data_IF_537111195482
#
_entry.id   IF_537111195482
#
_cell.length_a   1.000
_cell.length_b   1.000
_cell.length_c   1.000
_cell.angle_alpha   90.00
_cell.angle_beta   90.00
_cell.angle_gamma   90.00
#
_symmetry.space_group_name_H-M   'P 1'
#
loop_
_entity.id
_entity.type
_entity.pdbx_description
1 polymer ?
#
# COMPACT_ATOMS: atom_id res chain seq x y z
N UNK A 1 -79.38 -4.87 52.18
CA UNK A 1 -78.88 -4.75 53.84
C UNK A 1 -77.82 -4.16 53.96
N UNK A 2 -77.97 -2.67 54.77
CA UNK A 2 -76.39 -2.33 55.47
C UNK A 2 -76.05 -1.13 54.27
N UNK A 3 -76.07 -0.04 54.15
CA UNK A 3 -75.91 1.07 55.42
C UNK A 3 -74.17 1.34 55.94
N UNK A 4 -74.20 2.60 56.00
CA UNK A 4 -72.98 3.34 57.08
C UNK A 4 -71.69 4.16 56.63
N UNK A 5 -71.34 5.07 56.60
CA UNK A 5 -70.88 5.78 57.57
C UNK A 5 -69.39 5.53 57.12
N UNK A 6 -68.68 6.88 56.32
CA UNK A 6 -68.46 8.37 57.48
C UNK A 6 -67.29 8.81 57.50
N UNK A 7 -66.68 9.51 56.82
CA UNK A 7 -65.72 10.44 57.07
C UNK A 7 -64.19 10.55 57.42
N UNK A 8 -63.35 11.84 56.89
CA UNK A 8 -62.20 12.37 57.45
C UNK A 8 -61.09 11.65 56.41
N UNK A 9 -60.55 12.60 55.07
CA UNK A 9 -59.26 13.38 55.69
C UNK A 9 -57.99 13.02 55.60
N UNK A 10 -57.59 12.65 54.61
CA UNK A 10 -56.06 12.86 54.84
C UNK A 10 -55.57 13.10 53.55
N UNK A 11 -54.96 14.80 53.05
CA UNK A 11 -54.42 15.30 52.51
C UNK A 11 -52.93 14.60 52.07
N UNK A 12 -53.05 13.89 51.01
CA UNK A 12 -51.98 13.42 50.57
C UNK A 12 -51.50 14.58 49.57
N UNK A 13 -50.29 15.66 49.50
CA UNK A 13 -49.70 15.87 48.31
C UNK A 13 -48.90 15.13 47.76
N UNK A 14 -48.82 14.81 47.02
CA UNK A 14 -48.58 13.91 45.87
C UNK A 14 -47.84 14.73 45.17
N UNK A 15 -46.15 15.01 45.61
CA UNK A 15 -45.09 15.52 45.15
C UNK A 15 -44.94 14.82 44.35
N UNK A 16 -44.52 15.05 42.73
CA UNK A 16 -44.04 14.52 41.65
C UNK A 16 -42.44 13.92 42.08
N UNK A 17 -42.72 12.43 41.59
CA UNK A 17 -40.92 11.71 42.05
C UNK A 17 -39.71 13.06 41.28
N UNK A 18 -38.87 13.43 41.66
CA UNK A 18 -37.64 13.88 41.59
C UNK A 18 -36.74 13.09 40.44
N UNK A 19 -37.27 13.64 39.67
CA UNK A 19 -35.92 12.89 37.97
C UNK A 19 -34.75 13.18 38.53
N UNK A 20 -34.22 11.66 38.58
CA UNK A 20 -32.73 11.65 38.14
C UNK A 20 -31.95 13.24 37.56
N UNK A 21 -31.60 14.20 38.49
CA UNK A 21 -30.40 15.03 38.19
C UNK A 21 -29.27 14.42 36.88
N UNK A 22 -29.61 15.07 35.46
CA UNK A 22 -28.81 14.87 34.93
C UNK A 22 -27.13 15.38 35.44
N UNK A 23 -26.09 15.07 35.27
CA UNK A 23 -24.88 14.94 35.53
C UNK A 23 -24.72 16.29 35.15
N UNK A 24 -24.61 17.33 35.45
CA UNK A 24 -24.05 18.77 35.25
C UNK A 24 -22.67 18.31 34.32
N UNK A 25 -23.14 18.90 32.73
CA UNK A 25 -21.45 18.51 32.29
C UNK A 25 -20.71 19.65 32.31
N UNK A 26 -19.39 19.30 32.19
CA UNK A 26 -18.18 20.12 32.13
C UNK A 26 -18.42 21.15 31.44
N UNK A 27 -18.95 22.51 31.65
CA UNK A 27 -18.24 23.79 30.84
C UNK A 27 -18.59 24.79 31.45
N UNK A 28 -20.09 24.81 32.20
CA UNK A 28 -20.67 25.86 33.08
C UNK A 28 -21.50 26.23 33.88
N UNK A 29 -21.19 26.34 35.56
CA UNK A 29 -22.02 26.16 36.38
C UNK A 29 -23.32 27.45 35.90
N UNK A 30 -24.26 26.49 36.23
CA UNK A 30 -25.80 27.38 35.76
C UNK A 30 -26.34 28.47 36.07
N UNK A 31 -25.14 29.31 37.16
CA UNK A 31 -25.10 30.60 37.23
C UNK A 31 -24.12 31.73 36.58
N UNK A 32 -23.12 30.82 35.86
CA UNK A 32 -22.37 31.06 34.74
C UNK A 32 -23.05 31.34 33.42
N UNK A 33 -23.91 30.45 33.07
CA UNK A 33 -24.82 30.41 32.13
C UNK A 33 -25.70 31.75 31.69
N UNK A 34 -26.37 31.81 33.26
CA UNK A 34 -27.44 32.88 33.42
C UNK A 34 -26.95 34.09 32.93
N UNK A 35 -25.45 34.37 33.78
CA UNK A 35 -24.88 35.40 33.77
C UNK A 35 -24.47 35.73 32.05
N UNK A 36 -23.88 34.57 31.17
CA UNK A 36 -23.03 35.15 29.67
C UNK A 36 -24.37 35.07 28.80
N UNK A 37 -25.72 34.83 29.21
CA UNK A 37 -27.12 34.94 28.48
C UNK A 37 -27.85 36.50 28.43
N UNK A 38 -27.66 37.01 29.91
CA UNK A 38 -27.49 38.26 30.46
C UNK A 38 -27.05 38.96 29.28
N UNK A 39 -25.60 38.77 29.60
CA UNK A 39 -24.68 39.87 29.04
C UNK A 39 -24.49 39.85 27.22
N UNK A 40 -24.89 38.69 26.78
CA UNK A 40 -25.31 38.41 25.14
C UNK A 40 -26.24 38.84 24.38
N UNK A 41 -27.54 37.98 25.47
CA UNK A 41 -28.93 38.31 24.93
C UNK A 41 -30.19 39.21 25.15
N UNK A 42 -29.59 39.74 26.60
CA UNK A 42 -30.46 40.76 27.08
C UNK A 42 -31.89 40.21 27.68
N UNK A 43 -31.67 38.83 27.68
CA UNK A 43 -32.78 38.30 28.42
C UNK A 43 -32.40 37.76 29.93
N UNK A 44 -32.66 37.98 30.71
CA UNK A 44 -32.62 37.64 32.24
C UNK A 44 -33.71 36.54 32.18
N UNK A 45 -32.99 35.52 32.30
CA UNK A 45 -33.78 33.65 32.34
C UNK A 45 -33.78 33.61 33.96
N UNK A 46 -34.97 32.86 34.33
CA UNK A 46 -35.54 32.28 35.53
C UNK A 46 -35.08 31.30 35.96
N UNK A 47 -34.41 30.96 37.22
CA UNK A 47 -33.81 29.72 37.26
C UNK A 47 -34.62 28.77 37.30
N UNK A 48 -35.97 28.21 37.23
CA UNK A 48 -36.52 27.12 36.52
C UNK A 48 -37.13 27.18 34.77
N UNK A 49 -35.83 28.00 34.30
CA UNK A 49 -36.71 28.18 32.58
C UNK A 49 -36.29 26.70 32.04
N UNK A 50 -36.59 26.16 31.66
CA UNK A 50 -36.04 25.30 30.64
C UNK A 50 -35.17 24.98 29.82
N UNK A 51 -35.13 26.13 29.47
CA UNK A 51 -33.82 26.40 28.40
C UNK A 51 -32.70 26.55 28.96
N UNK A 52 -32.64 26.51 30.58
CA UNK A 52 -31.19 26.05 30.83
C UNK A 52 -31.36 24.55 31.06
N UNK A 53 -32.34 23.91 30.96
CA UNK A 53 -32.60 22.20 30.80
C UNK A 53 -31.62 21.50 29.67
N UNK A 54 -31.48 22.08 28.66
CA UNK A 54 -31.01 22.36 27.54
C UNK A 54 -29.67 21.48 27.38
N UNK A 55 -28.87 22.86 28.48
CA UNK A 55 -27.40 22.99 28.07
C UNK A 55 -26.92 21.98 28.78
N UNK A 56 -27.62 21.04 30.02
CA UNK A 56 -26.70 19.87 30.60
C UNK A 56 -27.19 19.09 29.68
N UNK A 57 -28.40 18.59 28.89
CA UNK A 57 -28.83 17.82 27.87
C UNK A 57 -27.70 17.75 26.23
N UNK A 58 -26.98 18.99 26.14
CA UNK A 58 -26.69 19.19 25.21
C UNK A 58 -25.05 18.89 25.69
N UNK A 59 -24.55 19.04 26.70
CA UNK A 59 -23.34 18.64 27.08
C UNK A 59 -23.25 17.51 27.55
N UNK A 60 -24.14 16.83 28.42
CA UNK A 60 -24.29 15.10 28.19
C UNK A 60 -23.71 14.18 26.81
N UNK A 61 -24.72 14.76 26.03
CA UNK A 61 -24.70 14.32 24.31
C UNK A 61 -23.59 14.41 23.65
N UNK A 62 -22.41 15.62 24.21
CA UNK A 62 -21.58 16.13 23.42
C UNK A 62 -19.97 15.25 24.53
N UNK A 63 -20.58 14.95 25.62
CA UNK A 63 -19.84 13.74 26.24
C UNK A 63 -20.06 12.63 25.79
N UNK A 64 -21.01 12.35 25.42
CA UNK A 64 -21.10 10.80 24.75
C UNK A 64 -20.84 10.59 23.42
N UNK A 65 -20.70 11.68 22.40
CA UNK A 65 -19.98 11.56 21.13
C UNK A 65 -18.73 11.69 21.14
N UNK A 66 -17.95 12.46 22.58
CA UNK A 66 -16.90 12.23 22.50
C UNK A 66 -16.31 11.19 22.76
N UNK A 67 -17.06 10.09 23.94
CA UNK A 67 -16.74 8.94 24.08
C UNK A 67 -16.67 8.28 23.13
N UNK A 68 -17.87 8.06 22.05
CA UNK A 68 -17.92 7.69 20.99
C UNK A 68 -16.97 7.54 20.07
N UNK A 69 -16.38 9.12 19.83
CA UNK A 69 -15.49 9.34 18.71
C UNK A 69 -13.98 8.88 19.73
N UNK A 70 -13.82 8.66 20.53
CA UNK A 70 -12.68 8.19 21.18
C UNK A 70 -12.64 6.59 20.77
N UNK A 71 -13.66 5.93 20.69
CA UNK A 71 -14.09 4.55 20.62
C UNK A 71 -13.59 4.18 19.25
N UNK A 72 -14.37 5.15 18.36
CA UNK A 72 -14.00 5.00 17.08
C UNK A 72 -12.11 5.33 16.43
N UNK A 73 -11.91 5.88 16.89
CA UNK A 73 -10.65 6.43 16.96
C UNK A 73 -9.38 5.45 17.22
N UNK A 74 -9.99 4.73 18.67
CA UNK A 74 -9.51 3.31 19.07
C UNK A 74 -9.58 2.69 18.02
N UNK A 75 -10.46 1.91 17.67
CA UNK A 75 -10.76 0.66 16.81
C UNK A 75 -10.38 0.81 15.34
N UNK A 76 -10.20 2.34 14.55
CA UNK A 76 -9.73 2.67 13.65
C UNK A 76 -7.90 2.30 13.71
N UNK A 77 -7.48 2.89 14.54
CA UNK A 77 -5.65 3.09 14.81
C UNK A 77 -5.69 1.06 14.61
N UNK A 78 -6.09 0.70 15.59
CA UNK A 78 -6.52 -1.23 15.60
C UNK A 78 -6.85 -1.76 13.99
N UNK A 79 -7.40 -1.10 13.37
CA UNK A 79 -7.53 -1.61 12.21
C UNK A 79 -6.54 -0.99 10.97
N UNK A 80 -6.19 0.20 10.90
CA UNK A 80 -5.09 0.56 10.60
C UNK A 80 -3.70 -0.60 11.09
N UNK A 81 -3.56 -0.17 11.74
CA UNK A 81 -2.21 -0.97 12.46
C UNK A 81 -1.93 -2.54 11.93
N UNK A 82 -3.25 -3.56 11.96
CA UNK A 82 -3.65 -4.33 11.69
C UNK A 82 -3.36 -4.62 9.89
N UNK A 83 -3.79 -3.48 9.04
CA UNK A 83 -3.93 -3.64 7.39
C UNK A 83 -2.64 -3.06 7.36
N UNK A 84 -1.68 -2.07 7.92
CA UNK A 84 -0.47 -1.86 7.81
C UNK A 84 0.56 -3.26 8.20
N UNK A 85 0.79 -3.52 9.02
CA UNK A 85 1.58 -4.31 8.95
C UNK A 85 1.44 -6.03 7.86
N UNK A 86 0.22 -6.30 7.60
CA UNK A 86 -0.46 -7.32 6.82
C UNK A 86 0.18 -6.75 4.94
N UNK A 87 0.49 -5.32 4.85
CA UNK A 87 0.77 -4.82 3.88
C UNK A 87 1.86 -4.17 3.51
N UNK A 88 2.68 -4.59 4.71
CA UNK A 88 4.14 -4.58 5.07
C UNK A 88 4.63 -5.90 5.10
N UNK A 89 3.94 -6.69 5.38
CA UNK A 89 4.39 -8.08 5.16
C UNK A 89 4.31 -8.44 3.53
N UNK A 90 3.28 -8.25 3.01
CA UNK A 90 2.76 -8.79 2.04
C UNK A 90 3.69 -8.35 0.52
N UNK A 91 4.22 -6.63 1.08
CA UNK A 91 5.01 -5.90 0.16
C UNK A 91 6.45 -6.51 0.20
N UNK A 92 7.11 -6.83 1.67
CA UNK A 92 7.99 -7.82 1.23
C UNK A 92 8.10 -9.32 0.80
N UNK A 93 6.85 -10.07 1.09
CA UNK A 93 6.66 -11.16 -0.05
C UNK A 93 7.04 -11.01 -1.33
N UNK A 94 6.43 -10.06 -2.04
CA UNK A 94 6.43 -9.92 -3.09
C UNK A 94 7.77 -9.12 -3.59
N UNK A 95 8.80 -8.68 -2.87
CA UNK A 95 9.89 -8.14 -3.12
C UNK A 95 10.71 -9.21 -3.06
N UNK A 96 10.67 -10.46 -2.52
CA UNK A 96 11.83 -11.49 -2.23
C UNK A 96 11.27 -12.52 -2.66
N UNK A 97 9.99 -12.51 -3.81
CA UNK A 97 9.64 -13.19 -4.47
C UNK A 97 10.25 -12.50 -6.06
N UNK A 98 10.15 -11.45 -6.14
CA UNK A 98 10.85 -10.65 -7.09
C UNK A 98 12.39 -11.13 -7.15
N UNK A 99 13.15 -10.42 -6.01
CA UNK A 99 14.60 -10.65 -6.37
C UNK A 99 14.82 -11.94 -6.57
N UNK A 100 13.88 -13.31 -6.28
CA UNK A 100 14.38 -14.31 -6.10
C UNK A 100 13.84 -14.72 -7.97
N UNK A 101 13.11 -14.27 -8.82
CA UNK A 101 12.47 -14.56 -10.01
C UNK A 101 13.36 -13.95 -10.63
N UNK A 102 14.26 -12.45 -10.34
CA UNK A 102 14.87 -11.94 -11.09
C UNK A 102 16.37 -12.28 -11.46
N UNK A 103 16.91 -13.01 -10.02
CA UNK A 103 18.06 -13.38 -9.88
C UNK A 103 17.92 -15.16 -10.78
N UNK A 104 16.58 -15.77 -10.30
CA UNK A 104 17.11 -17.34 -11.58
C UNK A 104 16.85 -17.03 -12.36
N UNK A 105 16.23 -15.92 -13.40
CA UNK A 105 15.93 -15.37 -14.69
C UNK A 105 16.81 -14.88 -15.37
N UNK A 106 17.80 -14.26 -14.57
CA UNK A 106 19.34 -13.02 -14.60
C UNK A 106 20.31 -14.23 -14.62
N UNK A 107 20.72 -15.78 -14.08
CA UNK A 107 21.28 -16.82 -13.92
C UNK A 107 20.48 -17.54 -15.13
N UNK A 108 19.51 -18.18 -15.47
CA UNK A 108 19.29 -18.55 -16.08
C UNK A 108 19.61 -18.08 -17.91
N UNK A 109 19.54 -16.71 -18.11
CA UNK A 109 19.41 -15.99 -19.10
C UNK A 109 20.52 -15.69 -19.25
N UNK A 110 22.19 -15.66 -18.34
CA UNK A 110 23.37 -15.23 -18.58
C UNK A 110 23.90 -17.10 -19.06
N UNK A 111 23.77 -17.92 -18.58
CA UNK A 111 23.96 -19.25 -18.59
C UNK A 111 23.71 -19.81 -20.18
N UNK A 112 22.16 -18.99 -20.48
CA UNK A 112 21.55 -19.41 -21.98
C UNK A 112 22.64 -18.65 -23.02
N UNK A 113 23.13 -17.36 -22.50
CA UNK A 113 23.75 -16.49 -23.43
C UNK A 113 25.00 -16.89 -23.35
N UNK A 114 25.88 -17.20 -22.16
CA UNK A 114 27.42 -18.36 -22.38
C UNK A 114 27.20 -19.17 -23.47
N UNK A 115 26.15 -20.03 -22.97
CA UNK A 115 26.06 -21.36 -24.08
C UNK A 115 25.99 -21.09 -25.62
N UNK A 116 25.04 -20.03 -25.70
CA UNK A 116 25.23 -19.46 -27.09
C UNK A 116 26.37 -18.79 -27.70
N UNK A 117 26.84 -17.96 -26.58
CA UNK A 117 28.28 -17.50 -27.02
C UNK A 117 29.42 -18.67 -27.55
N UNK A 118 29.66 -19.67 -26.46
CA UNK A 118 30.55 -20.93 -26.78
C UNK A 118 30.16 -21.49 -27.69
N UNK A 119 28.59 -21.99 -28.58
CA UNK A 119 28.42 -22.84 -29.45
C UNK A 119 29.15 -21.59 -31.13
N UNK A 120 28.60 -20.00 -30.63
CA UNK A 120 28.82 -19.18 -31.73
C UNK A 120 31.19 -19.72 -31.78
N UNK A 121 31.31 -19.26 -30.85
CA UNK A 121 32.67 -19.67 -31.08
C UNK A 121 32.90 -21.30 -31.64
N UNK A 122 32.42 -22.29 -31.28
CA UNK A 122 32.43 -22.99 -32.04
C UNK A 122 32.35 -23.62 -33.63
N UNK A 123 31.30 -22.74 -33.70
CA UNK A 123 30.92 -22.55 -35.20
C UNK A 123 31.93 -21.70 -35.71
N UNK A 124 32.58 -20.48 -35.30
CA UNK A 124 33.33 -19.84 -35.81
C UNK A 124 34.74 -20.53 -36.37
N UNK A 125 35.72 -21.41 -35.00
CA UNK A 125 36.48 -21.73 -35.12
C UNK A 125 36.33 -22.70 -36.22
N UNK A 126 34.81 -23.65 -36.66
CA UNK A 126 34.97 -24.85 -37.52
C UNK A 126 34.87 -24.22 -39.26
N UNK A 127 34.35 -22.99 -38.77
CA UNK A 127 34.56 -22.04 -40.30
C UNK A 127 35.76 -21.66 -40.66
N UNK A 128 36.55 -21.61 -39.57
CA UNK A 128 38.30 -20.80 -40.04
C UNK A 128 38.64 -22.24 -40.41
N UNK A 129 38.49 -23.21 -39.56
CA UNK A 129 39.12 -24.11 -40.26
C UNK A 129 38.79 -25.21 -41.76
N UNK A 130 37.60 -24.78 -42.01
CA UNK A 130 37.65 -25.26 -43.40
C UNK A 130 38.04 -24.06 -44.84
N UNK A 131 37.83 -23.06 -44.27
CA UNK A 131 38.28 -21.91 -44.80
C UNK A 131 39.78 -22.36 -45.06
N UNK A 132 40.61 -22.37 -44.01
CA UNK A 132 41.76 -22.68 -44.31
C UNK A 132 42.57 -23.59 -44.76
N UNK A 133 41.80 -25.32 -44.81
CA UNK A 133 41.58 -26.11 -45.66
C UNK A 133 41.32 -26.08 -47.02
N UNK A 134 40.35 -25.24 -47.04
CA UNK A 134 40.23 -24.62 -48.51
C UNK A 134 41.01 -24.14 -49.17
N UNK A 135 41.56 -22.83 -48.43
CA UNK A 135 42.75 -21.83 -49.10
C UNK A 135 44.31 -22.96 -48.95
N UNK A 136 44.04 -23.72 -48.29
CA UNK A 136 45.40 -24.65 -48.46
C UNK A 136 45.51 -25.52 -49.92
N UNK A 137 44.13 -25.80 -50.28
CA UNK A 137 44.16 -26.53 -51.12
C UNK A 137 44.23 -25.77 -52.41
N UNK A 138 43.66 -24.89 -52.92
CA UNK A 138 43.44 -24.10 -53.52
C UNK A 138 45.73 -23.18 -53.75
N UNK A 139 45.93 -23.04 -52.69
CA UNK A 139 47.81 -22.63 -52.37
C UNK A 139 48.17 -23.32 -53.42
N UNK A 140 47.97 -25.02 -53.59
CA UNK A 140 48.30 -26.01 -54.02
C UNK A 140 48.51 -26.04 -55.29
N UNK A 141 47.43 -25.64 -55.68
CA UNK A 141 46.84 -25.55 -56.88
C UNK A 141 47.06 -24.80 -58.06
N UNK A 142 47.87 -23.51 -56.94
CA UNK A 142 47.91 -22.71 -57.62
C UNK A 142 49.86 -22.13 -58.17
N UNK A 143 50.42 -22.91 -56.68
CA UNK A 143 51.88 -23.06 -56.89
C UNK A 143 52.09 -23.57 -58.54
N UNK A 144 51.79 -25.03 -58.40
CA UNK A 144 51.49 -25.97 -59.50
C UNK A 144 51.40 -25.34 -60.96
N UNK A 145 50.32 -24.30 -60.86
CA UNK A 145 49.91 -23.34 -61.65
C UNK A 145 50.75 -22.90 -62.55
N UNK A 146 51.65 -22.02 -61.46
CA UNK A 146 53.30 -21.09 -61.30
C UNK A 146 54.00 -21.83 -62.18
N UNK A 147 54.03 -22.81 -61.88
CA UNK A 147 55.76 -23.36 -61.74
C UNK A 147 55.34 -23.81 -63.47
N UNK A 148 54.29 -24.24 -63.84
CA UNK A 148 54.12 -24.68 -65.44
C UNK A 148 53.69 -23.70 -66.31
N UNK A 149 53.58 -22.12 -65.66
CA UNK A 149 53.62 -21.29 -66.62
C UNK A 149 55.15 -20.70 -66.72
N UNK A 150 55.80 -21.03 -65.70
CA UNK A 150 57.20 -20.67 -65.71
C UNK A 150 58.36 -21.52 -66.57
N UNK A 151 57.82 -22.85 -66.75
CA UNK A 151 58.73 -23.77 -67.76
C UNK A 151 58.08 -23.58 -68.73
N UNK A 152 56.67 -23.46 -69.16
CA UNK A 152 56.38 -23.14 -70.66
C UNK A 152 57.23 -21.80 -71.30
N UNK A 153 57.36 -20.63 -70.18
CA UNK A 153 58.16 -19.23 -70.63
C UNK A 153 59.23 -19.60 -71.41
N UNK A 154 60.09 -20.28 -70.47
CA UNK A 154 61.40 -20.97 -70.55
C UNK A 154 61.44 -21.24 -72.20
N UNK A 155 60.62 -23.31 -72.14
CA UNK A 155 60.74 -23.26 -73.36
C UNK A 155 60.08 -23.08 -74.82
N UNK A 156 59.47 -22.12 -74.38
CA UNK A 156 59.22 -21.18 -75.57
C UNK A 156 60.30 -20.09 -76.06
N UNK A 157 61.03 -19.44 -74.84
CA UNK A 157 61.94 -18.58 -75.38
C UNK A 157 63.22 -19.88 -75.64
N UNK A 158 63.47 -20.57 -75.94
CA UNK A 158 64.69 -21.54 -76.16
C UNK A 158 64.53 -22.31 -77.45
N UNK A 159 62.83 -22.42 -77.46
CA UNK A 159 62.60 -23.09 -79.12
C UNK A 159 62.27 -21.84 -79.77
N UNK A 160 61.58 -20.93 -79.76
CA UNK A 160 60.90 -19.86 -80.35
C UNK A 160 61.72 -18.64 -80.50
N UNK A 161 62.92 -19.41 -81.49
CA UNK A 161 63.70 -18.51 -82.47
C UNK A 161 63.61 -19.22 -83.48
#
# INVERSE_FOLDING_TARGET
MNDKHANAAASSSATPPAMPALPDGVGLSYEELASRLAEKSRVIVSPDDPILMMVPLCNAFLEEERRLMERHKRALAQVMAEKTGGFVDSVKQITDDLGKTLTASAVDSLSAGLAAHRQGMERQNAALQQHQANIRWWGLVATVSALLNIVLIVFFLLHGR
#
